data_IF_704544443626
#
_entry.id   IF_704544443626
#
_cell.length_a   1.000
_cell.length_b   1.000
_cell.length_c   1.000
_cell.angle_alpha   90.00
_cell.angle_beta   90.00
_cell.angle_gamma   90.00
#
_symmetry.space_group_name_H-M   'P 1'
#
loop_
_entity.id
_entity.type
_entity.pdbx_description
1 polymer ?
#
# COMPACT_ATOMS: atom_id res chain seq x y z
N UNK A 1 -5.72 -22.19 -3.76
CA UNK A 1 -5.44 -21.21 -2.71
C UNK A 1 -6.62 -20.47 -2.06
N UNK A 2 -6.61 -19.85 -0.61
CA UNK A 2 -7.43 -19.50 0.39
C UNK A 2 -7.11 -17.56 0.18
N UNK A 3 -7.82 -16.66 -0.24
CA UNK A 3 -7.62 -15.62 0.65
C UNK A 3 -8.13 -15.00 2.26
N UNK A 4 -7.01 -14.97 2.56
CA UNK A 4 -7.54 -14.69 4.21
C UNK A 4 -7.08 -13.49 4.74
N UNK A 5 -8.02 -12.81 5.07
CA UNK A 5 -7.95 -11.41 5.73
C UNK A 5 -8.56 -11.40 7.01
N UNK A 6 -7.70 -9.98 7.71
CA UNK A 6 -7.89 -9.53 9.22
C UNK A 6 -8.60 -8.07 9.09
N UNK A 7 -9.44 -7.56 9.67
CA UNK A 7 -9.58 -6.45 10.35
C UNK A 7 -9.91 -6.43 11.93
N UNK A 8 -9.01 -5.23 12.15
CA UNK A 8 -9.72 -5.12 13.73
C UNK A 8 -9.80 -3.38 14.26
N UNK A 9 -10.71 -3.24 15.01
CA UNK A 9 -11.18 -1.78 15.38
C UNK A 9 -11.53 -1.75 16.85
N UNK A 10 -11.44 -0.50 17.22
CA UNK A 10 -11.88 -0.02 18.77
C UNK A 10 -13.11 1.43 18.57
N UNK A 11 -14.22 0.67 18.89
CA UNK A 11 -15.20 2.17 18.68
C UNK A 11 -15.41 2.87 17.59
N UNK A 12 -15.04 1.53 16.91
CA UNK A 12 -15.28 2.05 14.79
C UNK A 12 -14.20 2.80 14.42
N UNK A 13 -13.08 2.85 14.90
CA UNK A 13 -11.70 3.28 14.33
C UNK A 13 -10.75 2.54 14.23
N UNK A 14 -9.78 2.11 12.97
CA UNK A 14 -9.29 1.43 12.46
C UNK A 14 -7.73 1.34 13.45
N UNK A 15 -8.18 -0.35 13.99
CA UNK A 15 -6.19 -0.52 14.42
C UNK A 15 -5.17 -1.12 13.66
N UNK A 16 -5.66 -1.96 13.11
CA UNK A 16 -4.96 -3.02 12.37
C UNK A 16 -5.72 -3.88 11.31
N UNK A 17 -5.06 -3.82 9.79
CA UNK A 17 -5.63 -4.64 8.95
C UNK A 17 -4.21 -6.08 8.18
N UNK A 18 -4.63 -7.11 7.96
CA UNK A 18 -3.66 -7.82 7.22
C UNK A 18 -4.52 -8.68 6.14
N UNK A 19 -3.97 -8.77 5.04
CA UNK A 19 -3.92 -9.63 4.04
C UNK A 19 -3.15 -10.50 3.65
N UNK A 20 -3.31 -11.85 3.19
CA UNK A 20 -2.65 -12.56 2.07
C UNK A 20 -3.58 -13.98 1.63
N UNK A 21 -2.97 -14.37 0.40
CA UNK A 21 -2.90 -15.54 0.00
C UNK A 21 -2.65 -16.67 0.28
N UNK A 22 -3.07 -17.65 0.91
CA UNK A 22 -2.24 -19.05 0.60
C UNK A 22 -2.61 -20.34 0.74
N UNK A 23 -2.12 -21.56 0.52
CA UNK A 23 -2.58 -22.49 0.30
C UNK A 23 -3.47 -23.56 1.91
N UNK A 24 -4.36 -24.06 1.33
CA UNK A 24 -5.43 -24.91 2.39
C UNK A 24 -4.63 -25.00 3.92
N UNK A 25 -3.32 -25.78 3.80
CA UNK A 25 -2.50 -26.09 4.71
C UNK A 25 -2.05 -25.16 6.04
N UNK A 26 -2.05 -23.79 5.11
CA UNK A 26 -1.31 -22.86 5.72
C UNK A 26 -1.84 -22.13 6.35
N UNK A 27 -3.38 -22.44 6.36
CA UNK A 27 -4.47 -21.36 6.76
C UNK A 27 -4.27 -21.24 8.32
N UNK A 28 -4.33 -22.71 9.25
CA UNK A 28 -4.21 -22.29 10.88
C UNK A 28 -3.57 -21.41 11.25
N UNK A 29 -1.70 -21.41 10.29
CA UNK A 29 -0.63 -20.63 10.77
C UNK A 29 -1.11 -19.35 10.68
N UNK A 30 -1.58 -18.87 9.78
CA UNK A 30 -1.94 -17.58 9.07
C UNK A 30 -3.34 -17.15 9.98
N UNK A 31 -4.04 -18.04 10.71
CA UNK A 31 -5.03 -16.84 11.66
C UNK A 31 -4.59 -16.75 12.47
N UNK A 32 -3.79 -17.29 13.22
CA UNK A 32 -2.89 -17.54 14.85
C UNK A 32 -2.10 -15.84 14.55
N UNK A 33 -1.31 -15.91 13.38
CA UNK A 33 -0.62 -14.18 13.01
C UNK A 33 -1.42 -13.29 13.14
N UNK A 34 -2.60 -13.47 12.42
CA UNK A 34 -3.52 -12.51 12.02
C UNK A 34 -4.17 -11.99 13.56
N UNK A 35 -4.60 -12.76 14.08
CA UNK A 35 -5.40 -12.70 15.66
C UNK A 35 -4.07 -11.76 16.54
N UNK A 36 -3.21 -12.34 16.88
CA UNK A 36 -2.29 -12.12 17.66
C UNK A 36 -1.57 -10.72 16.75
N UNK A 37 -1.46 -10.07 15.42
CA UNK A 37 -1.28 -9.20 14.99
C UNK A 37 -2.41 -7.98 15.32
N UNK A 38 -3.66 -8.32 15.20
CA UNK A 38 -4.93 -8.05 15.55
C UNK A 38 -5.02 -7.56 17.30
N UNK A 39 -4.98 -8.67 17.81
CA UNK A 39 -4.94 -8.38 19.57
C UNK A 39 -3.87 -7.70 20.26
N UNK A 40 -2.41 -7.71 20.00
CA UNK A 40 -1.57 -7.22 20.50
C UNK A 40 -1.16 -6.30 19.60
N UNK A 41 -2.13 -5.11 19.16
CA UNK A 41 -1.48 -4.27 18.80
C UNK A 41 -1.16 -3.57 19.12
N UNK A 42 0.20 -2.13 19.18
CA UNK A 42 0.48 -1.02 20.20
C UNK A 42 -0.40 0.35 19.67
N UNK A 43 -1.27 -0.12 19.16
CA UNK A 43 -2.59 1.34 18.51
C UNK A 43 -3.57 0.75 19.81
N UNK A 44 -3.89 -0.09 20.52
CA UNK A 44 -5.24 -0.27 21.57
C UNK A 44 -5.70 -1.27 21.90
N UNK A 45 -6.11 -0.71 22.78
CA UNK A 45 -7.43 -2.67 23.03
C UNK A 45 -8.49 -2.55 22.05
N UNK A 46 -8.27 -3.86 21.02
CA UNK A 46 -9.37 -4.32 20.37
C UNK A 46 -10.59 -4.63 20.89
N UNK A 47 -11.59 -3.98 20.65
CA UNK A 47 -13.07 -4.49 20.78
C UNK A 47 -13.67 -5.12 19.81
N UNK A 48 -13.11 -5.07 18.25
CA UNK A 48 -13.70 -6.46 17.56
C UNK A 48 -13.04 -6.47 16.54
N UNK A 49 -12.79 -7.65 16.25
CA UNK A 49 -11.63 -8.38 15.31
C UNK A 49 -12.57 -9.01 14.35
N UNK A 50 -12.56 -9.03 13.08
CA UNK A 50 -12.93 -9.84 11.77
C UNK A 50 -12.23 -10.74 11.20
N UNK A 51 -11.97 -12.17 10.86
CA UNK A 51 -11.21 -13.14 10.34
C UNK A 51 -12.20 -13.18 9.05
N UNK A 52 -11.44 -13.37 8.08
CA UNK A 52 -12.59 -13.58 6.90
C UNK A 52 -11.73 -14.84 5.48
N UNK A 53 -11.98 -15.97 4.80
CA UNK A 53 -11.44 -17.03 4.33
C UNK A 53 -11.99 -17.39 3.55
N UNK A 54 -11.75 -17.39 1.63
CA UNK A 54 -12.53 -17.46 1.00
C UNK A 54 -11.68 -17.96 -0.04
N UNK A 55 -12.23 -19.22 -0.82
CA UNK A 55 -11.50 -19.78 -1.52
C UNK A 55 -11.01 -18.83 -2.94
N UNK A 56 -9.71 -18.74 -3.46
CA UNK A 56 -9.60 -18.25 -4.77
C UNK A 56 -9.72 -18.80 -5.71
N UNK A 57 -10.60 -18.11 -6.90
CA UNK A 57 -11.01 -18.87 -7.89
C UNK A 57 -10.13 -18.31 -9.37
N UNK A 58 -9.52 -17.53 -9.29
CA UNK A 58 -8.98 -16.62 -10.48
C UNK A 58 -7.13 -17.20 -10.34
N UNK A 59 -6.84 -17.41 -11.29
CA UNK A 59 -5.71 -17.28 -11.29
C UNK A 59 -4.62 -15.96 -10.76
N UNK A 60 -3.97 -16.07 -10.10
CA UNK A 60 -2.68 -15.45 -9.53
C UNK A 60 -2.03 -14.69 -10.57
N UNK A 61 -1.90 -13.39 -10.60
CA UNK A 61 -1.23 -12.38 -11.52
C UNK A 61 0.13 -12.35 -11.06
N UNK A 62 1.31 -12.80 -11.25
CA UNK A 62 2.25 -12.54 -11.09
C UNK A 62 3.11 -11.44 -11.27
N UNK A 63 3.76 -10.85 -10.00
CA UNK A 63 4.36 -9.10 -10.24
C UNK A 63 5.69 -9.73 -9.62
N UNK A 64 6.84 -9.11 -9.84
CA UNK A 64 8.30 -8.77 -9.32
C UNK A 64 8.05 -7.45 -8.69
N UNK A 65 8.73 -8.27 -6.90
CA UNK A 65 8.33 -6.75 -5.91
C UNK A 65 9.99 -5.85 -6.72
N UNK A 66 9.37 -4.15 -6.41
CA UNK A 66 10.11 -3.78 -6.85
C UNK A 66 11.49 -3.42 -6.23
N UNK A 67 12.60 -3.18 -6.84
CA UNK A 67 13.80 -3.00 -5.80
C UNK A 67 13.80 -1.63 -4.53
N UNK A 68 14.17 -2.30 -3.46
CA UNK A 68 14.57 -1.61 -2.47
C UNK A 68 15.22 -0.51 -2.47
N UNK A 69 15.32 1.32 -2.55
CA UNK A 69 16.11 2.07 -2.07
C UNK A 69 16.34 2.52 -1.03
N UNK A 70 17.23 2.66 -0.21
CA UNK A 70 17.13 3.10 1.30
C UNK A 70 17.73 4.89 1.28
N UNK A 71 18.94 5.03 0.81
CA UNK A 71 19.59 5.95 0.43
C UNK A 71 19.89 6.52 -0.76
N UNK A 72 18.69 7.27 -0.78
CA UNK A 72 18.15 8.14 -2.03
C UNK A 72 19.15 8.97 -2.26
N UNK A 73 19.71 9.88 -2.74
CA UNK A 73 19.83 11.65 -2.98
C UNK A 73 18.96 12.39 -3.26
N UNK A 74 17.64 11.49 -4.36
CA UNK A 74 16.83 12.59 -4.87
C UNK A 74 15.90 13.18 -2.97
N UNK A 75 15.69 14.25 -3.49
CA UNK A 75 14.43 14.35 -3.42
C UNK A 75 13.23 14.01 -3.54
N UNK A 76 12.13 14.37 -2.75
CA UNK A 76 10.60 13.97 -3.07
C UNK A 76 10.28 14.54 -4.85
N UNK A 77 10.49 15.86 -4.55
CA UNK A 77 10.01 16.99 -6.03
C UNK A 77 11.22 15.92 -6.97
N UNK A 78 12.34 16.13 -6.80
CA UNK A 78 13.04 15.64 -8.25
C UNK A 78 12.81 13.55 -8.68
N UNK A 79 12.07 13.26 -7.44
CA UNK A 79 11.57 11.96 -8.07
C UNK A 79 10.08 11.93 -8.68
N UNK A 80 9.30 12.91 -8.10
CA UNK A 80 8.69 12.91 -8.25
C UNK A 80 8.27 13.84 -10.58
N UNK A 81 9.00 14.80 -10.74
CA UNK A 81 9.58 15.27 -12.06
C UNK A 81 9.96 14.33 -12.95
N UNK A 82 11.16 13.88 -12.27
CA UNK A 82 11.14 12.29 -13.48
C UNK A 82 10.97 11.62 -14.05
N UNK A 83 9.51 11.30 -12.71
CA UNK A 83 7.92 10.70 -13.38
C UNK A 83 7.10 11.45 -14.23
N UNK A 84 7.64 12.42 -14.59
CA UNK A 84 6.56 13.58 -14.89
C UNK A 84 5.56 13.74 -14.49
N UNK A 85 5.34 13.98 -12.88
CA UNK A 85 4.79 14.47 -12.16
C UNK A 85 4.58 15.53 -11.67
N UNK A 86 3.52 16.61 -12.13
CA UNK A 86 3.78 18.17 -11.48
C UNK A 86 3.97 18.71 -10.40
N UNK A 87 4.64 19.40 -10.11
CA UNK A 87 4.60 20.47 -8.79
C UNK A 87 3.65 20.47 -7.93
N UNK A 88 2.35 20.78 -8.93
CA UNK A 88 1.04 21.18 -8.72
C UNK A 88 0.00 19.96 -8.30
N UNK A 89 0.53 19.08 -9.19
CA UNK A 89 -0.03 17.69 -8.56
C UNK A 89 0.63 17.31 -7.43
N UNK A 90 1.79 16.83 -7.32
CA UNK A 90 2.52 16.95 -5.83
C UNK A 90 1.99 17.44 -5.07
N UNK A 91 1.73 18.66 -4.74
CA UNK A 91 1.59 19.80 -3.93
C UNK A 91 -0.44 19.33 -3.77
N UNK A 92 -0.98 19.06 -4.65
CA UNK A 92 -2.43 18.66 -3.94
C UNK A 92 -2.23 17.21 -3.69
N UNK A 93 -1.66 16.34 -4.30
CA UNK A 93 -1.31 14.79 -3.37
C UNK A 93 -0.84 14.79 -1.98
N UNK A 94 0.14 15.81 -1.71
CA UNK A 94 0.68 16.41 -0.25
C UNK A 94 -0.97 16.82 0.56
N UNK A 95 -2.01 17.59 -0.10
CA UNK A 95 -2.88 17.88 0.63
C UNK A 95 -3.78 16.77 0.90
N UNK A 96 -3.62 15.72 0.16
CA UNK A 96 -4.72 14.31 0.72
C UNK A 96 -3.89 13.47 1.90
N UNK A 97 -2.93 13.85 1.92
CA UNK A 97 -1.87 13.20 3.37
C UNK A 97 -1.74 13.82 4.20
N UNK A 98 -1.93 15.28 4.41
CA UNK A 98 -1.51 15.94 5.52
C UNK A 98 -3.08 16.66 5.62
N UNK A 99 -4.26 15.88 5.46
CA UNK A 99 -5.75 16.42 5.54
C UNK A 99 -6.01 15.01 6.90
N UNK A 100 -7.22 15.98 7.59
CA UNK A 100 -7.89 15.53 9.05
C UNK A 100 -8.68 14.58 8.50
N UNK A 101 -8.97 14.20 7.34
CA UNK A 101 -10.05 13.50 6.84
C UNK A 101 -9.56 12.21 6.95
N UNK A 102 -8.48 11.53 7.07
CA UNK A 102 -7.64 10.28 7.06
C UNK A 102 -8.43 9.31 6.45
N UNK A 103 -8.06 9.62 5.45
CA UNK A 103 -8.48 8.35 4.05
C UNK A 103 -7.68 6.79 4.31
N UNK A 104 -8.70 5.93 4.10
CA UNK A 104 -8.60 4.56 4.62
C UNK A 104 -8.19 3.76 3.36
N UNK A 105 -8.03 4.14 2.57
CA UNK A 105 -6.99 4.07 1.01
C UNK A 105 -6.85 4.89 0.36
N UNK A 106 -6.17 4.46 -0.62
CA UNK A 106 -5.04 5.63 -1.85
C UNK A 106 -6.43 6.48 -2.95
N UNK A 107 -5.73 7.51 -3.01
CA UNK A 107 -6.42 8.42 -3.43
C UNK A 107 -5.63 8.45 -5.29
N UNK A 108 -6.53 8.29 -6.47
CA UNK A 108 -6.07 8.18 -7.75
C UNK A 108 -6.44 10.08 -7.86
N UNK A 109 -4.98 10.25 -8.26
CA UNK A 109 -4.53 11.98 -8.85
C UNK A 109 -4.32 11.91 -10.33
N UNK A 110 -4.49 12.81 -11.30
CA UNK A 110 -4.10 12.77 -12.06
C UNK A 110 -2.54 13.20 -11.95
N UNK A 111 -1.48 12.92 -12.81
CA UNK A 111 -0.18 13.43 -12.58
C UNK A 111 0.22 14.69 -12.97
N UNK A 112 -0.63 15.46 -14.21
CA UNK A 112 -0.22 16.29 -14.63
C UNK A 112 -0.94 17.64 -13.84
N UNK A 113 -2.65 17.66 -13.43
CA UNK A 113 -3.11 18.92 -13.03
C UNK A 113 -3.54 18.01 -11.38
N UNK A 114 -3.34 16.87 -10.58
CA UNK A 114 -3.40 16.84 -9.35
C UNK A 114 -4.78 16.64 -8.95
N UNK A 115 -5.82 17.16 -10.33
CA UNK A 115 -7.09 16.33 -9.68
C UNK A 115 -7.85 14.90 -9.17
N UNK A 116 -8.28 15.15 -8.51
CA UNK A 116 -8.48 13.41 -7.96
C UNK A 116 -9.67 12.77 -8.71
N UNK A 117 -9.57 11.66 -9.32
CA UNK A 117 -9.84 10.86 -10.53
C UNK A 117 -10.82 9.69 -9.45
N UNK A 118 -10.54 9.36 -8.78
CA UNK A 118 -11.13 8.13 -8.02
C UNK A 118 -12.70 8.95 -7.41
N UNK A 119 -13.77 8.27 -7.67
CA UNK A 119 -14.98 8.21 -7.02
C UNK A 119 -15.36 7.85 -5.54
N UNK A 120 -14.48 7.34 -5.11
CA UNK A 120 -14.31 6.63 -3.86
C UNK A 120 -14.74 7.27 -2.38
N UNK A 121 -14.88 8.74 -2.12
CA UNK A 121 -14.94 9.65 -1.26
C UNK A 121 -13.94 8.81 0.13
N UNK A 122 -14.36 8.99 1.38
CA UNK A 122 -13.54 8.77 2.10
C UNK A 122 -12.64 7.25 2.17
N UNK A 123 -13.40 6.38 2.11
CA UNK A 123 -12.78 5.25 1.58
C UNK A 123 -11.54 4.78 0.87
N UNK A 124 -11.16 5.68 -0.23
CA UNK A 124 -10.19 5.33 -1.24
C UNK A 124 -10.03 4.19 -1.99
N UNK A 125 -9.45 3.89 -2.96
CA UNK A 125 -8.81 2.74 -3.56
C UNK A 125 -8.15 1.77 -2.58
N UNK A 126 -8.65 0.76 -1.93
CA UNK A 126 -7.75 -0.49 -1.75
C UNK A 126 -7.29 -1.50 -2.95
N UNK A 127 -6.00 -1.62 -2.10
CA UNK A 127 -5.33 -3.30 -2.82
C UNK A 127 -5.48 -4.17 -1.65
N UNK A 128 -5.87 -5.02 -2.50
CA UNK A 128 -6.86 -6.31 -2.42
C UNK A 128 -6.48 -7.63 -2.65
N UNK A 129 -6.30 -8.98 -2.77
CA UNK A 129 -6.19 -10.08 -3.19
C UNK A 129 -4.44 -10.32 -2.96
N UNK A 130 -3.99 -10.45 -2.56
CA UNK A 130 -2.14 -10.21 -2.75
C UNK A 130 -1.45 -11.98 -2.14
N UNK A 131 -0.63 -12.02 -2.43
CA UNK A 131 0.07 -12.39 -1.38
C UNK A 131 1.57 -12.12 -1.67
N UNK A 132 2.68 -12.25 -0.94
CA UNK A 132 4.09 -11.82 -1.10
C UNK A 132 4.60 -13.14 -1.19
N UNK A 133 5.65 -13.32 -1.86
CA UNK A 133 6.79 -14.89 -2.04
C UNK A 133 8.38 -14.09 -1.88
N UNK A 134 9.20 -14.36 -0.60
CA UNK A 134 10.07 -13.88 -0.52
C UNK A 134 11.09 -15.22 -0.95
N UNK A 135 12.18 -14.98 -1.99
CA UNK A 135 13.23 -15.69 -2.16
C UNK A 135 14.63 -14.79 -2.20
N UNK A 136 14.71 -13.95 -1.59
CA UNK A 136 16.12 -13.17 -1.33
C UNK A 136 17.10 -14.01 -0.15
N UNK A 137 18.04 -14.57 -0.03
CA UNK A 137 18.14 -14.64 1.10
C UNK A 137 19.00 -14.11 2.24
N UNK A 138 18.35 -12.83 2.07
CA UNK A 138 18.73 -11.89 3.15
C UNK A 138 16.80 -11.16 3.17
N UNK A 139 16.49 -11.32 4.43
CA UNK A 139 14.36 -10.80 4.83
C UNK A 139 14.62 -9.96 4.82
N UNK A 140 13.35 -9.62 4.59
CA UNK A 140 13.00 -7.93 5.01
C UNK A 140 12.92 -7.65 6.21
N UNK A 141 13.67 -6.51 6.41
CA UNK A 141 13.84 -6.07 8.20
C UNK A 141 12.51 -6.15 8.91
N UNK A 142 11.14 -6.16 8.40
CA UNK A 142 10.08 -5.94 8.91
C UNK A 142 8.96 -6.61 7.76
N UNK A 143 7.72 -6.73 8.67
CA UNK A 143 6.80 -7.14 8.20
C UNK A 143 5.56 -5.75 6.98
N UNK A 144 5.95 -4.71 8.05
CA UNK A 144 5.61 -3.24 7.35
C UNK A 144 6.23 -2.82 6.54
N UNK A 145 7.49 -2.91 6.17
CA UNK A 145 7.89 -3.05 4.79
C UNK A 145 7.50 -3.98 3.31
N UNK A 146 7.68 -5.10 4.09
CA UNK A 146 6.73 -6.55 2.66
C UNK A 146 5.16 -6.29 2.85
N UNK A 147 5.08 -5.50 3.63
CA UNK A 147 3.31 -4.91 3.77
C UNK A 147 3.28 -3.64 2.10
N UNK A 148 4.02 -2.53 2.89
CA UNK A 148 4.35 -1.45 1.73
C UNK A 148 4.70 -2.18 0.50
N UNK A 149 5.96 -2.60 0.30
CA UNK A 149 6.30 -3.06 -0.79
C UNK A 149 5.46 -3.94 -1.79
N UNK A 150 4.50 -5.18 -1.36
CA UNK A 150 3.63 -5.96 -1.61
C UNK A 150 2.62 -4.63 -2.19
N UNK A 151 2.27 -3.97 -1.67
CA UNK A 151 0.84 -3.18 -2.52
C UNK A 151 1.46 -1.70 -3.04
N UNK A 152 2.53 -1.59 -2.75
CA UNK A 152 3.48 -0.64 -3.94
C UNK A 152 3.92 -1.11 -5.37
N UNK A 153 4.33 -2.33 -5.39
CA UNK A 153 4.83 -3.52 -6.66
C UNK A 153 2.54 -3.61 -7.40
N UNK A 154 1.90 -3.62 -6.34
CA UNK A 154 0.88 -4.14 -7.00
C UNK A 154 -0.14 -2.53 -7.71
N UNK A 155 0.27 -1.20 -7.09
CA UNK A 155 0.09 0.05 -7.93
C UNK A 155 0.60 0.01 -8.80
N UNK A 156 1.91 0.17 -9.02
CA UNK A 156 2.42 0.29 -9.91
C UNK A 156 2.62 -0.53 -11.14
N UNK A 157 2.25 -1.37 -11.01
CA UNK A 157 2.02 -2.59 -12.30
C UNK A 157 1.52 -2.00 -13.14
N UNK A 158 0.81 -0.63 -14.09
CA UNK A 158 0.37 -0.74 -14.87
C UNK A 158 1.57 0.71 -15.19
N UNK A 159 1.76 1.11 -16.77
CA UNK A 159 2.58 1.83 -17.05
C UNK A 159 2.25 3.33 -17.06
N UNK A 160 0.58 3.52 -16.83
CA UNK A 160 0.05 4.61 -17.01
C UNK A 160 0.13 5.25 -15.49
N UNK A 161 0.45 4.31 -14.10
CA UNK A 161 0.98 4.89 -12.87
C UNK A 161 2.29 5.53 -13.08
N UNK A 162 2.43 7.02 -12.85
CA UNK A 162 3.96 7.67 -12.71
C UNK A 162 4.40 7.20 -11.55
N UNK A 163 3.70 7.18 -10.44
CA UNK A 163 3.82 7.14 -9.14
C UNK A 163 2.89 6.83 -8.40
N UNK A 164 3.50 6.34 -6.75
CA UNK A 164 2.75 6.49 -5.43
C UNK A 164 3.51 6.95 -4.63
N UNK A 165 3.08 7.98 -3.86
CA UNK A 165 3.20 8.45 -2.94
C UNK A 165 2.63 8.14 -1.33
N UNK A 166 3.39 7.41 -0.36
CA UNK A 166 2.84 6.89 0.92
C UNK A 166 3.37 7.36 2.34
N UNK A 167 2.37 7.76 3.23
CA UNK A 167 3.63 8.44 4.48
C UNK A 167 2.41 7.38 5.07
N UNK A 168 3.11 6.95 6.31
CA UNK A 168 2.82 6.30 7.20
C UNK A 168 1.57 6.98 8.18
N UNK A 169 0.50 6.48 8.54
CA UNK A 169 -0.36 6.86 9.69
C UNK A 169 -0.49 6.69 11.34
N UNK A 170 0.40 6.06 11.07
CA UNK A 170 1.30 5.63 12.30
C UNK A 170 2.08 6.25 13.49
N UNK A 171 1.68 6.71 14.68
CA UNK A 171 2.22 7.71 15.36
C UNK A 171 4.02 7.72 15.42
N UNK A 172 4.32 6.55 15.55
CA UNK A 172 5.55 6.63 15.86
C UNK A 172 6.19 6.03 14.38
N UNK A 173 5.70 6.52 13.41
CA UNK A 173 6.27 5.70 12.15
C UNK A 173 6.55 6.76 11.13
N UNK A 174 7.42 7.48 11.07
CA UNK A 174 7.75 8.83 10.05
C UNK A 174 7.73 7.95 8.61
N UNK A 175 8.55 7.57 8.31
CA UNK A 175 9.35 6.66 7.14
C UNK A 175 7.93 6.43 6.27
N UNK A 176 7.99 7.27 5.13
CA UNK A 176 7.19 7.35 3.70
C UNK A 176 7.57 6.65 2.56
N UNK A 177 7.53 6.65 1.85
CA UNK A 177 8.01 6.21 0.54
C UNK A 177 7.53 6.85 -0.69
N UNK A 178 8.44 6.73 -2.00
CA UNK A 178 7.97 6.98 -3.14
C UNK A 178 8.41 6.00 -3.87
N UNK A 179 7.01 5.17 -5.16
CA UNK A 179 7.46 4.13 -5.60
C UNK A 179 6.96 4.25 -7.17
N UNK A 180 7.74 3.54 -7.91
CA UNK A 180 7.61 3.96 -9.40
C UNK A 180 8.10 2.45 -10.57
N UNK A 181 7.27 1.57 -10.81
CA UNK A 181 7.57 0.30 -11.37
C UNK A 181 9.31 0.68 -12.50
N UNK A 182 9.71 2.01 -13.21
CA UNK A 182 10.59 2.17 -13.60
C UNK A 182 12.05 2.38 -12.55
N UNK A 183 11.62 2.67 -11.39
CA UNK A 183 12.59 3.35 -10.56
C UNK A 183 12.70 2.80 -9.50
N UNK A 184 11.52 2.42 -9.18
CA UNK A 184 11.94 1.09 -7.76
C UNK A 184 10.85 1.50 -6.50
N UNK A 185 11.06 1.29 -5.39
CA UNK A 185 10.40 1.93 -3.90
C UNK A 185 11.44 2.31 -3.13
N UNK A 186 11.48 4.04 -3.32
CA UNK A 186 12.47 4.83 -2.76
C UNK A 186 11.87 4.98 -0.71
N UNK A 187 12.90 4.78 -0.08
CA UNK A 187 12.28 4.70 1.09
C UNK A 187 12.62 6.40 1.49
N UNK A 188 11.33 7.50 2.31
CA UNK A 188 11.88 8.60 2.48
C UNK A 188 11.73 8.39 3.96
N UNK A 189 12.78 9.08 4.82
CA UNK A 189 12.63 8.99 6.19
C UNK A 189 12.61 11.03 6.09
N UNK A 190 11.87 10.87 7.76
CA UNK A 190 11.16 12.25 8.23
C UNK A 190 10.19 12.16 7.69
N UNK A 191 9.04 12.12 6.84
CA UNK A 191 7.85 12.42 5.63
C UNK A 191 6.82 13.15 6.55
N UNK A 192 6.65 12.85 8.15
CA UNK A 192 6.06 13.73 8.76
C UNK A 192 6.73 13.90 10.42
N UNK A 193 5.56 14.68 10.89
CA UNK A 193 6.39 15.23 12.77
C UNK A 193 5.73 14.07 13.68
N UNK A 194 7.11 13.50 14.03
CA UNK A 194 6.78 12.30 15.23
C UNK A 194 5.31 12.77 16.10
N UNK A 195 4.65 11.73 16.59
CA UNK A 195 3.01 11.68 17.11
C UNK A 195 1.97 12.55 16.21
N UNK A 196 2.13 12.25 15.24
CA UNK A 196 1.25 13.22 14.82
C UNK A 196 0.58 11.99 13.96
N UNK A 197 -1.07 11.75 13.39
CA UNK A 197 -1.27 10.74 12.61
C UNK A 197 -1.70 10.77 10.91
N UNK A 198 -1.18 12.27 10.54
CA UNK A 198 -0.72 12.48 8.96
C UNK A 198 0.08 11.51 8.21
N UNK A 199 -1.14 11.12 7.25
CA UNK A 199 -0.67 9.78 6.55
C UNK A 199 -1.91 9.36 5.53
N UNK A 200 -1.19 8.74 4.43
CA UNK A 200 -1.97 8.83 3.40
C UNK A 200 -1.40 7.94 1.99
N UNK A 201 -2.22 7.55 1.21
CA UNK A 201 -1.73 7.19 -0.11
C UNK A 201 -1.95 7.95 -1.36
N UNK A 202 -1.28 8.23 -2.20
CA UNK A 202 -1.39 8.68 -3.15
C UNK A 202 -0.87 8.31 -4.56
N UNK A 203 -1.55 8.17 -5.60
CA UNK A 203 -1.46 7.30 -6.89
C UNK A 203 -1.39 8.33 -7.79
N UNK A 204 -0.52 8.58 -8.22
CA UNK A 204 -0.37 9.66 -9.64
C UNK A 204 -0.21 8.92 -11.25
N UNK A 205 -1.24 9.22 -12.22
CA UNK A 205 -1.79 8.57 -12.99
C UNK A 205 -1.77 9.38 -14.04
N UNK A 206 -1.47 9.03 -15.51
CA UNK A 206 -1.78 9.50 -16.66
C UNK A 206 -3.22 9.40 -17.06
N UNK A 207 -3.28 10.86 -17.17
CA UNK A 207 -5.45 10.49 -18.03
C UNK A 207 -6.01 9.42 -19.34
N UNK A 208 -4.67 8.85 -19.38
CA UNK A 208 -5.37 7.75 -20.48
C UNK A 208 -5.61 6.30 -19.74
N UNK A 209 -5.33 6.23 -18.43
CA UNK A 209 -5.28 5.16 -17.73
C UNK A 209 -6.97 4.90 -17.03
N UNK A 210 -7.67 3.99 -18.07
CA UNK A 210 -9.03 3.47 -17.28
C UNK A 210 -9.39 3.19 -15.71
N UNK A 211 -9.77 4.58 -14.91
CA UNK A 211 -10.08 3.74 -13.66
C UNK A 211 -10.60 2.74 -13.01
N UNK A 212 -11.48 2.31 -13.74
CA UNK A 212 -11.88 1.14 -13.75
C UNK A 212 -11.72 0.38 -14.02
N UNK A 213 -10.78 -0.22 -14.88
CA UNK A 213 -10.10 -1.63 -15.04
C UNK A 213 -9.18 -1.48 -14.31
N UNK A 214 -8.46 -0.19 -13.42
CA UNK A 214 -7.40 -0.36 -12.45
C UNK A 214 -7.87 -0.65 -11.60
N UNK A 215 -8.82 -0.01 -11.09
CA UNK A 215 -9.42 -0.45 -9.84
C UNK A 215 -9.84 -1.67 -9.63
N UNK A 216 -10.37 -2.27 -10.51
CA UNK A 216 -10.95 -3.50 -10.77
C UNK A 216 -9.61 -4.80 -10.37
N UNK A 217 -8.29 -4.35 -11.12
CA UNK A 217 -7.45 -4.85 -10.92
C UNK A 217 -6.95 -4.95 -9.48
N UNK A 218 -6.93 -3.23 -8.71
CA UNK A 218 -6.07 -3.34 -7.56
C UNK A 218 -7.10 -4.51 -6.69
N UNK A 219 -8.50 -4.22 -6.88
CA UNK A 219 -9.42 -4.51 -5.27
C UNK A 219 -9.70 -6.30 -5.48
N UNK A 220 -9.97 -6.85 -7.16
CA UNK A 220 -10.85 -7.80 -7.48
C UNK A 220 -9.35 -9.19 -7.88
N UNK A 221 -8.47 -8.97 -8.43
CA UNK A 221 -7.82 -9.28 -9.11
C UNK A 221 -6.27 -10.12 -8.35
N UNK A 222 -6.65 -11.48 -8.43
CA UNK A 222 -5.75 -12.23 -7.26
C UNK A 222 -4.20 -12.24 -7.90
N UNK A 223 -3.39 -11.41 -6.72
CA UNK A 223 -1.76 -10.97 -7.25
C UNK A 223 -0.96 -12.21 -6.44
N UNK A 224 0.08 -12.03 -6.81
CA UNK A 224 1.28 -13.31 -6.17
C UNK A 224 2.93 -11.90 -6.72
N UNK A 225 3.15 -10.96 -5.28
CA UNK A 225 4.16 -10.37 -5.74
C UNK A 225 5.64 -11.16 -5.17
N UNK A 226 6.52 -11.33 -5.75
CA UNK A 226 7.88 -12.27 -5.57
C UNK A 226 8.47 -11.28 -6.08
N UNK A 227 9.67 -11.42 -4.74
CA UNK A 227 10.95 -10.87 -4.19
C UNK A 227 12.16 -11.66 -5.03
N UNK A 228 12.90 -11.98 -5.63
CA UNK A 228 13.99 -12.25 -6.17
C UNK A 228 15.63 -11.79 -5.87
N UNK A 229 16.42 -12.70 -5.86
CA UNK A 229 17.68 -11.96 -5.53
C UNK A 229 18.16 -11.02 -6.58
N UNK A 230 18.62 -10.19 -5.73
CA UNK A 230 19.46 -8.71 -6.81
C UNK A 230 20.47 -8.92 -6.57
#
# INVERSE_FOLDING_TARGET
MYSVKMRANQGGVHISGAETICEAQKIPAVLQTFFDKGFQHENGDVDFLNLKIEKVTEPLHTLEALPIIEDTTHTLEALCEMHGITKEALDKGMGYIFDDTQYRGAIIVSAQTGERLDQTGEKGVRVTHFCFEDHARIPLVSSRIQDALTIATCITAFAQVKGELCVSDDLHYTTGYFASAHRGYYRLHHMKPTGTRFGGRVIFVDDALSIDSYTSFLQQQPKQVIRHEQ
#
